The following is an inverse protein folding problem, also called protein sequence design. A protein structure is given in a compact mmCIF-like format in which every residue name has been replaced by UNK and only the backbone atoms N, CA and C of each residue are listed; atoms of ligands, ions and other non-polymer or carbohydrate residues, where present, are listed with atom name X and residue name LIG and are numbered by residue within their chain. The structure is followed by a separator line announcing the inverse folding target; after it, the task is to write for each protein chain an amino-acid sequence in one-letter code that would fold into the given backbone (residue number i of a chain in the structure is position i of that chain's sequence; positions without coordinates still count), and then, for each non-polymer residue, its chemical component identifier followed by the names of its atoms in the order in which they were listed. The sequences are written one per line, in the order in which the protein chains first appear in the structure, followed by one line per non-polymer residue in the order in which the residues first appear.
data_IF_257517678044
#
_entry.id   IF_257517678044
#
_cell.length_a   1.000
_cell.length_b   1.000
_cell.length_c   1.000
_cell.angle_alpha   90.00
_cell.angle_beta   90.00
_cell.angle_gamma   90.00
#
_symmetry.space_group_name_H-M   'P 1'
#
loop_
_entity.id
_entity.type
_entity.pdbx_description
1 polymer ?
#
# COMPACT_ATOMS: atom_id res chain seq x y z
N UNK A 1 -5.67 15.56 -31.34
CA UNK A 1 -6.42 16.77 -29.96
C UNK A 1 -7.30 16.27 -28.80
N UNK A 2 -7.46 14.74 -28.99
CA UNK A 2 -8.48 14.13 -27.87
C UNK A 2 -7.64 13.74 -26.84
N UNK A 3 -6.49 13.54 -27.04
CA UNK A 3 -5.59 12.67 -25.69
C UNK A 3 -6.12 13.47 -24.47
N UNK A 4 -5.60 14.85 -24.21
CA UNK A 4 -6.27 16.11 -23.19
C UNK A 4 -7.61 15.76 -22.13
N UNK A 5 -8.47 15.31 -23.21
CA UNK A 5 -9.75 15.13 -22.27
C UNK A 5 -9.71 13.77 -21.60
N UNK A 6 -9.04 12.44 -21.57
CA UNK A 6 -9.22 11.09 -21.17
C UNK A 6 -8.30 11.91 -19.91
N UNK A 7 -7.01 12.39 -19.68
CA UNK A 7 -5.90 12.43 -19.04
C UNK A 7 -6.56 13.16 -17.52
N UNK A 8 -7.44 14.00 -18.19
CA UNK A 8 -8.16 14.75 -17.07
C UNK A 8 -9.12 14.07 -16.26
N UNK A 9 -9.90 13.33 -17.10
CA UNK A 9 -11.18 12.82 -16.42
C UNK A 9 -10.54 11.30 -15.66
N UNK A 10 -9.45 11.21 -16.23
CA UNK A 10 -8.81 9.93 -15.32
C UNK A 10 -7.94 10.85 -13.84
N UNK A 11 -7.28 11.90 -13.99
CA UNK A 11 -7.11 12.10 -12.44
C UNK A 11 -8.10 12.97 -11.81
N UNK A 12 -9.43 13.24 -12.25
CA UNK A 12 -10.17 13.26 -11.54
C UNK A 12 -10.63 11.84 -10.35
N UNK A 13 -10.87 11.11 -11.37
CA UNK A 13 -11.37 9.60 -10.54
C UNK A 13 -10.09 9.67 -10.12
N UNK A 14 -8.98 9.77 -9.95
CA UNK A 14 -7.85 9.34 -9.06
C UNK A 14 -7.92 9.99 -7.46
N UNK A 15 -8.04 11.46 -7.87
CA UNK A 15 -8.29 12.10 -7.20
C UNK A 15 -9.44 11.98 -6.14
N UNK A 16 -10.93 11.71 -6.77
CA UNK A 16 -12.16 10.91 -5.98
C UNK A 16 -11.87 9.96 -4.91
N UNK A 17 -10.92 9.16 -5.53
CA UNK A 17 -10.68 7.94 -4.67
C UNK A 17 -9.84 8.40 -3.62
N UNK A 18 -8.25 8.68 -4.18
CA UNK A 18 -7.55 9.64 -2.89
C UNK A 18 -8.48 10.73 -1.99
N UNK A 19 -9.51 11.21 -2.05
CA UNK A 19 -10.30 11.31 -1.15
C UNK A 19 -10.78 10.98 -0.48
N UNK A 20 -11.61 9.61 -0.71
CA UNK A 20 -12.38 8.53 0.10
C UNK A 20 -11.24 7.62 1.02
N UNK A 21 -9.77 7.57 0.32
CA UNK A 21 -9.44 7.05 0.98
C UNK A 21 -8.98 8.18 2.40
N UNK A 22 -8.56 9.11 2.21
CA UNK A 22 -8.35 9.79 3.19
C UNK A 22 -9.24 10.42 4.16
N UNK A 23 -10.66 10.14 4.35
CA UNK A 23 -11.78 10.17 4.87
C UNK A 23 -11.88 8.78 5.16
N UNK A 24 -11.81 7.88 4.88
CA UNK A 24 -11.91 6.83 5.08
C UNK A 24 -10.48 6.08 6.50
N UNK A 25 -8.94 6.63 6.01
CA UNK A 25 -8.37 6.57 7.52
C UNK A 25 -9.03 7.66 8.22
N UNK A 26 -9.16 8.72 7.84
CA UNK A 26 -9.53 10.04 9.37
C UNK A 26 -10.80 9.29 9.82
N UNK A 27 -11.73 8.83 9.58
CA UNK A 27 -12.68 8.15 9.80
C UNK A 27 -12.23 6.71 11.08
N UNK A 28 -11.50 5.83 10.50
CA UNK A 28 -11.11 4.68 11.21
C UNK A 28 -9.76 4.99 12.45
N UNK A 29 -9.39 6.22 12.29
CA UNK A 29 -8.64 6.36 13.44
C UNK A 29 -9.21 7.54 14.48
N UNK A 30 -9.71 8.55 13.92
CA UNK A 30 -10.66 9.63 14.46
C UNK A 30 -11.48 9.80 15.40
N UNK A 31 -12.42 8.62 14.52
CA UNK A 31 -13.68 8.33 15.71
C UNK A 31 -13.51 7.52 16.63
N UNK A 32 -12.75 5.90 16.06
CA UNK A 32 -12.52 5.80 17.77
C UNK A 32 -11.96 6.32 18.75
N UNK A 33 -10.89 7.25 18.30
CA UNK A 33 -10.00 7.65 19.59
C UNK A 33 -11.34 9.13 19.99
N UNK A 34 -11.73 9.36 19.57
CA UNK A 34 -13.23 10.67 20.10
C UNK A 34 -13.93 10.20 20.94
N UNK A 35 -14.35 8.64 20.86
CA UNK A 35 -15.76 8.02 21.44
C UNK A 35 -15.16 7.44 22.25
N UNK A 36 -14.14 7.10 22.97
CA UNK A 36 -13.43 6.40 23.75
C UNK A 36 -13.78 7.24 25.05
N UNK A 37 -13.97 7.02 26.28
CA UNK A 37 -14.00 7.77 27.28
C UNK A 37 -12.42 8.38 28.58
N UNK A 38 -11.74 7.65 27.52
CA UNK A 38 -10.18 8.39 27.40
C UNK A 38 -9.43 8.68 26.27
N UNK A 39 -9.99 8.98 25.81
CA UNK A 39 -9.48 9.35 24.11
C UNK A 39 -9.65 10.84 23.79
N UNK A 40 -9.51 11.26 22.64
CA UNK A 40 -9.60 12.27 22.16
C UNK A 40 -9.94 12.90 20.86
N UNK A 41 -10.89 13.57 20.52
CA UNK A 41 -10.70 14.51 18.87
C UNK A 41 -9.68 15.49 18.43
N UNK A 42 -8.90 15.94 19.67
CA UNK A 42 -7.59 15.92 19.13
C UNK A 42 -6.13 15.70 19.12
N UNK A 43 -5.89 14.39 17.91
CA UNK A 43 -4.93 14.07 17.70
C UNK A 43 -4.01 13.89 16.83
N UNK A 44 -3.23 15.19 17.12
CA UNK A 44 -2.05 16.05 16.18
C UNK A 44 -1.49 15.01 15.45
N UNK A 45 -0.88 13.84 16.12
CA UNK A 45 -0.42 12.87 15.13
C UNK A 45 -1.02 12.23 13.95
N UNK A 46 -2.41 11.92 14.03
CA UNK A 46 -3.25 11.91 13.18
C UNK A 46 -3.72 12.73 12.20
N UNK A 47 -3.73 13.72 13.07
CA UNK A 47 -4.16 14.98 11.61
C UNK A 47 -2.87 15.20 11.03
N UNK A 48 -2.03 14.95 11.40
CA UNK A 48 -0.56 15.83 10.86
C UNK A 48 -0.02 14.44 9.88
N UNK A 49 -0.36 12.99 9.95
CA UNK A 49 -0.46 12.01 8.77
C UNK A 49 -1.21 12.11 8.00
N UNK A 50 -2.90 12.62 8.34
CA UNK A 50 -4.13 12.57 6.92
C UNK A 50 -3.53 14.13 6.35
N UNK A 51 -2.88 14.99 6.91
CA UNK A 51 -2.61 16.14 5.74
C UNK A 51 -1.39 16.01 4.84
N UNK A 52 -0.19 15.19 5.46
CA UNK A 52 1.16 14.71 5.04
C UNK A 52 0.33 13.46 3.58
N UNK A 53 -0.23 12.54 4.23
CA UNK A 53 -1.04 11.58 2.94
C UNK A 53 -1.58 12.32 2.31
N UNK A 54 -2.66 13.27 2.61
CA UNK A 54 -3.44 14.25 1.38
C UNK A 54 -2.65 14.22 0.74
N UNK A 55 -1.39 15.29 0.89
CA UNK A 55 -0.96 16.12 -0.15
C UNK A 55 0.23 14.98 -0.89
N UNK A 56 0.50 14.02 -0.69
CA UNK A 56 1.16 13.31 -1.22
C UNK A 56 0.30 12.62 -2.09
N UNK A 57 -0.68 11.81 -1.53
CA UNK A 57 -1.96 11.37 -2.67
C UNK A 57 -2.33 12.47 -4.03
N UNK A 58 -2.50 13.73 -3.28
CA UNK A 58 -2.74 14.43 -4.36
C UNK A 58 -1.86 14.86 -5.19
N UNK A 59 -0.39 14.88 -5.09
CA UNK A 59 0.53 15.13 -5.92
C UNK A 59 0.77 14.09 -6.66
N UNK A 60 0.78 12.74 -6.05
CA UNK A 60 1.28 11.63 -6.65
C UNK A 60 -0.07 11.00 -7.67
N UNK A 61 -1.66 11.35 -7.13
CA UNK A 61 -1.90 10.80 -8.73
C UNK A 61 -1.96 12.13 -9.66
N UNK A 62 -1.57 13.48 -9.60
CA UNK A 62 -1.66 14.34 -10.68
C UNK A 62 -0.21 13.78 -11.38
N UNK A 63 1.07 13.83 -10.45
CA UNK A 63 2.36 13.10 -11.37
C UNK A 63 2.07 11.56 -11.92
N UNK A 64 1.11 10.83 -11.80
CA UNK A 64 1.05 9.73 -12.09
C UNK A 64 -0.05 10.02 -13.40
N UNK A 65 -0.92 10.98 -13.48
CA UNK A 65 -1.53 10.95 -14.73
C UNK A 65 -1.07 11.89 -15.39
N UNK A 66 0.14 12.35 -15.14
CA UNK A 66 1.10 13.58 -16.47
C UNK A 66 1.71 12.35 -16.60
N UNK A 67 2.51 11.49 -16.10
CA UNK A 67 3.91 11.11 -16.37
C UNK A 67 3.64 9.27 -16.66
N UNK A 68 2.83 9.27 -16.27
CA UNK A 68 2.47 7.39 -16.29
C UNK A 68 1.17 7.01 -16.27
N UNK A 69 0.14 7.69 -17.35
CA UNK A 69 -1.49 7.30 -17.14
C UNK A 69 -1.78 5.79 -17.54
N UNK A 70 -0.89 4.68 -17.74
CA UNK A 70 -1.57 3.86 -17.88
C UNK A 70 -1.26 3.16 -16.50
N UNK A 71 -0.34 3.10 -15.93
CA UNK A 71 -0.27 3.12 -14.24
C UNK A 71 -1.19 3.68 -13.18
N UNK A 72 -2.18 5.04 -13.58
CA UNK A 72 -3.18 5.40 -12.74
C UNK A 72 -4.75 5.32 -13.29
N UNK A 73 -4.63 4.25 -14.61
CA UNK A 73 -6.03 3.77 -15.36
C UNK A 73 -5.77 2.25 -14.53
N UNK A 74 -4.91 2.00 -14.70
CA UNK A 74 -5.05 0.40 -13.95
C UNK A 74 -5.30 0.27 -12.67
N UNK A 75 -5.38 1.56 -12.04
CA UNK A 75 -6.20 1.57 -10.34
C UNK A 75 -7.29 2.08 -10.13
N UNK A 76 -7.39 3.13 -11.20
CA UNK A 76 -9.50 3.84 -10.99
C UNK A 76 -10.18 3.37 -11.61
N UNK A 77 -9.69 1.81 -12.77
CA UNK A 77 -10.37 1.22 -13.92
C UNK A 77 -10.26 -0.22 -13.30
N UNK A 78 -9.59 -0.30 -11.61
CA UNK A 78 -9.74 -1.99 -11.78
C UNK A 78 -11.22 -2.89 -11.61
N UNK A 79 -11.86 -3.73 -12.02
CA UNK A 79 -12.64 -4.03 -11.35
C UNK A 79 -11.93 -5.62 -10.89
N UNK A 80 -13.26 -5.78 -10.17
CA UNK A 80 -13.17 -7.41 -9.72
C UNK A 80 -13.00 -8.07 -10.52
N UNK A 81 -12.01 -9.10 -11.13
CA UNK A 81 -11.60 -9.71 -12.26
C UNK A 81 -12.26 -11.44 -12.59
N UNK A 82 -13.26 -11.34 -13.06
CA UNK A 82 -13.11 -13.34 -12.67
C UNK A 82 -11.95 -14.09 -12.63
N UNK A 83 -11.05 -13.71 -13.52
CA UNK A 83 -10.02 -14.60 -14.01
C UNK A 83 -8.69 -14.32 -12.34
N UNK A 84 -9.59 -13.66 -11.42
CA UNK A 84 -8.32 -13.46 -10.37
C UNK A 84 -8.64 -14.99 -9.59
N UNK A 85 -7.72 -15.69 -9.02
CA UNK A 85 -7.32 -16.28 -8.35
C UNK A 85 -7.75 -16.79 -7.09
N UNK A 86 -8.96 -17.93 -6.58
CA UNK A 86 -9.46 -17.91 -5.48
C UNK A 86 -8.85 -17.78 -4.41
N UNK A 87 -7.63 -18.24 -4.16
CA UNK A 87 -6.80 -18.23 -3.06
C UNK A 87 -6.60 -16.73 -3.12
N UNK A 88 -5.74 -15.81 -4.23
CA UNK A 88 -5.78 -14.51 -3.94
C UNK A 88 -6.86 -13.67 -3.33
N UNK A 89 -8.04 -14.01 -3.78
CA UNK A 89 -9.66 -13.03 -3.27
C UNK A 89 -9.73 -13.79 -2.12
N UNK A 90 -9.39 -14.61 -1.10
CA UNK A 90 -9.04 -15.44 0.24
C UNK A 90 -8.35 -14.15 0.74
N UNK A 91 -7.50 -14.19 0.36
CA UNK A 91 -5.71 -13.54 0.94
C UNK A 91 -6.25 -11.90 1.12
N UNK A 92 -6.84 -11.44 -0.32
CA UNK A 92 -7.12 -10.33 -0.56
C UNK A 92 -8.38 -9.39 0.74
N UNK A 93 -9.68 -10.21 1.11
CA UNK A 93 -10.35 -10.32 1.60
C UNK A 93 -9.85 -10.55 3.29
N UNK A 94 -9.07 -11.12 3.33
CA UNK A 94 -8.53 -11.12 4.85
C UNK A 94 -7.69 -10.05 5.29
N UNK A 95 -6.68 -9.43 4.20
CA UNK A 95 -6.23 -8.48 4.24
C UNK A 95 -6.79 -6.88 4.15
N UNK A 96 -8.09 -7.25 4.06
CA UNK A 96 -9.13 -5.92 4.15
C UNK A 96 -9.74 -5.85 5.38
N UNK A 97 -9.88 -7.17 5.85
CA UNK A 97 -10.50 -6.86 6.85
C UNK A 97 -9.52 -6.83 8.07
N UNK A 98 -8.38 -6.99 7.55
CA UNK A 98 -7.41 -7.08 8.63
C UNK A 98 -6.85 -5.39 8.65
N UNK A 99 -6.80 -4.55 7.36
CA UNK A 99 -6.42 -3.62 7.64
C UNK A 99 -7.62 -2.61 8.29
N UNK A 100 -8.60 -3.26 8.34
CA UNK A 100 -9.89 -2.07 8.62
C UNK A 100 -9.96 -2.09 10.33
N UNK A 101 -9.67 -3.43 10.74
CA UNK A 101 -9.81 -3.61 12.10
C UNK A 101 -8.14 -3.24 12.47
N UNK A 102 -7.00 -3.23 11.94
CA UNK A 102 -5.49 -2.63 12.43
C UNK A 102 -6.11 -1.07 12.53
N UNK A 103 -6.68 -0.21 11.37
CA UNK A 103 -6.87 1.29 11.54
C UNK A 103 -7.48 1.49 12.63
N UNK A 104 -8.78 0.64 13.18
CA UNK A 104 -9.45 0.97 14.03
C UNK A 104 -9.01 0.38 15.83
N UNK A 105 -7.89 -0.72 15.58
CA UNK A 105 -6.92 -1.12 16.83
C UNK A 105 -5.88 0.05 17.48
N UNK A 106 -5.25 0.51 16.53
CA UNK A 106 -4.78 2.06 16.74
C UNK A 106 -4.78 2.73 17.90
N UNK A 107 -6.05 3.68 17.65
CA UNK A 107 -6.26 4.47 18.87
C UNK A 107 -7.18 3.49 19.84
N UNK A 108 -7.19 2.65 19.76
CA UNK A 108 -7.63 1.62 20.86
C UNK A 108 -6.39 1.47 21.62
N UNK A 109 -5.60 0.58 20.69
CA UNK A 109 -3.97 0.68 21.76
C UNK A 109 -3.61 1.48 22.33
N UNK A 110 -3.19 2.73 21.51
CA UNK A 110 -2.55 4.26 21.99
C UNK A 110 -3.50 4.96 23.28
N UNK A 111 -4.95 4.85 23.51
CA UNK A 111 -5.69 5.66 23.94
C UNK A 111 -6.46 4.70 25.34
N UNK A 112 -6.86 3.15 25.16
CA UNK A 112 -7.50 2.57 25.85
C UNK A 112 -6.64 0.86 26.51
N UNK A 113 -6.30 0.18 25.78
CA UNK A 113 -5.99 -0.66 25.97
C UNK A 113 -3.95 -0.70 26.18
N UNK A 114 -3.36 0.09 25.99
CA UNK A 114 -1.94 0.33 26.05
C UNK A 114 -0.94 -1.03 26.49
N UNK A 115 -1.48 -1.82 25.31
CA UNK A 115 -0.85 -2.91 25.19
C UNK A 115 1.03 -2.39 25.96
N UNK A 116 1.94 -2.24 25.32
CA UNK A 116 2.88 -1.75 25.75
C UNK A 116 3.17 -0.29 25.64
N UNK A 117 4.34 -0.05 26.64
CA UNK A 117 4.08 1.27 26.48
C UNK A 117 4.70 2.21 25.50
N UNK A 118 4.24 3.62 25.31
CA UNK A 118 4.48 3.77 23.62
C UNK A 118 5.94 4.50 23.48
N UNK A 119 5.92 4.45 22.02
CA UNK A 119 7.34 4.78 21.85
C UNK A 119 7.60 5.78 22.03
N UNK A 120 9.19 5.74 22.32
CA UNK A 120 10.30 7.42 22.53
C UNK A 120 9.88 8.07 21.02
N UNK A 121 9.87 9.67 21.87
CA UNK A 121 10.11 10.59 20.64
C UNK A 121 10.57 10.30 19.31
N UNK A 122 11.77 10.06 19.72
CA UNK A 122 12.84 10.01 18.81
C UNK A 122 12.19 8.24 17.93
N UNK A 123 12.04 6.95 18.37
CA UNK A 123 11.54 6.00 17.75
C UNK A 123 10.33 6.60 17.16
N UNK A 124 9.06 7.65 17.42
CA UNK A 124 8.44 7.61 16.59
C UNK A 124 8.57 8.45 15.33
N UNK A 125 9.23 9.30 15.30
CA UNK A 125 9.80 10.19 14.61
C UNK A 125 10.81 9.31 13.38
N UNK A 126 11.36 8.18 13.77
CA UNK A 126 12.10 7.15 12.84
C UNK A 126 10.67 6.35 12.00
N UNK A 127 9.92 6.53 12.57
CA UNK A 127 8.62 5.78 12.11
C UNK A 127 7.97 6.84 11.16
N UNK A 128 7.36 7.58 11.54
CA UNK A 128 7.56 9.29 10.51
C UNK A 128 8.55 8.72 9.27
N UNK A 129 9.87 8.88 9.32
CA UNK A 129 10.71 8.78 8.06
C UNK A 129 10.57 7.20 7.07
N UNK A 130 10.08 6.28 8.19
CA UNK A 130 9.30 5.14 7.69
C UNK A 130 8.23 4.94 6.84
N UNK A 131 7.72 5.86 7.11
CA UNK A 131 6.26 5.57 6.83
C UNK A 131 6.60 6.50 5.22
N UNK A 132 7.27 7.73 4.93
CA UNK A 132 7.77 8.26 3.74
C UNK A 132 8.60 7.44 2.74
N UNK A 133 9.47 6.83 3.49
CA UNK A 133 9.84 5.88 3.04
C UNK A 133 9.31 4.66 2.14
N UNK A 134 8.38 3.95 2.66
CA UNK A 134 7.35 2.72 2.27
C UNK A 134 6.59 3.82 1.23
N UNK A 135 5.76 4.67 1.58
CA UNK A 135 5.25 5.59 0.62
C UNK A 135 6.01 5.81 -0.55
N UNK A 136 7.22 6.90 -0.42
CA UNK A 136 8.20 6.74 -2.14
C UNK A 136 8.42 5.38 -2.44
N UNK A 137 8.47 4.26 -2.02
CA UNK A 137 8.45 2.93 -2.54
C UNK A 137 7.43 2.89 -3.08
N UNK A 138 6.46 2.68 -2.77
CA UNK A 138 5.27 2.21 -3.36
C UNK A 138 4.74 3.27 -4.40
N UNK A 139 4.73 4.84 -4.78
CA UNK A 139 4.76 5.41 -5.45
C UNK A 139 5.75 5.00 -6.64
N UNK A 140 7.22 4.64 -6.55
CA UNK A 140 7.91 4.47 -7.78
C UNK A 140 7.80 3.32 -8.48
N UNK A 141 7.03 2.04 -7.22
CA UNK A 141 7.35 0.65 -8.12
C UNK A 141 5.91 0.95 -8.74
N UNK A 142 5.09 1.71 -8.46
CA UNK A 142 3.34 2.23 -9.13
C UNK A 142 3.75 2.57 -10.59
N UNK A 143 4.41 3.74 -10.30
CA UNK A 143 5.15 4.41 -11.56
C UNK A 143 5.80 3.67 -12.22
N UNK A 144 6.77 2.68 -12.13
CA UNK A 144 7.41 1.81 -13.16
C UNK A 144 6.86 0.48 -13.57
N UNK A 145 5.71 0.24 -12.98
CA UNK A 145 4.96 -0.93 -13.21
C UNK A 145 3.53 -0.80 -13.53
N UNK A 146 3.43 -0.31 -14.58
CA UNK A 146 1.36 -0.26 -15.24
C UNK A 146 0.85 -1.51 -14.39
N UNK A 147 1.31 -2.47 -14.62
CA UNK A 147 0.62 -3.93 -14.24
C UNK A 147 0.73 -4.32 -13.04
N UNK A 148 1.64 -3.37 -11.77
CA UNK A 148 1.38 -3.70 -10.22
C UNK A 148 0.01 -3.20 -9.99
N UNK A 149 -1.23 -4.23 -10.36
CA UNK A 149 -1.99 -4.02 -10.03
C UNK A 149 -2.61 -4.41 -8.09
N UNK A 150 -4.02 -3.82 -7.78
CA UNK A 150 -4.18 -4.43 -6.52
C UNK A 150 -4.37 -5.92 -6.34
N UNK A 151 -5.30 -6.48 -7.21
CA UNK A 151 -5.86 -8.35 -7.70
C UNK A 151 -4.46 -9.09 -8.16
N UNK A 152 -3.82 -10.00 -8.41
CA UNK A 152 -3.31 -11.07 -9.26
C UNK A 152 -4.22 -11.47 -10.35
N UNK A 153 -3.68 -11.45 -11.47
CA UNK A 153 -4.56 -11.66 -12.46
C UNK A 153 -3.46 -12.11 -13.88
N UNK A 154 -4.31 -12.96 -14.60
CA UNK A 154 -3.45 -13.14 -16.52
C UNK A 154 -3.53 -11.68 -16.88
N UNK A 155 -2.94 -10.97 -17.12
CA UNK A 155 -2.66 -9.20 -18.13
C UNK A 155 -2.24 -9.66 -19.45
N UNK A 156 -2.24 -10.89 -20.45
CA UNK A 156 -1.86 -10.76 -21.37
C UNK A 156 -2.36 -10.43 -22.28
N UNK A 157 -3.88 -10.36 -22.59
CA UNK A 157 -4.90 -9.56 -22.83
C UNK A 157 -4.51 -8.03 -23.08
N UNK A 158 -3.79 -7.54 -22.13
CA UNK A 158 -3.34 -6.35 -21.49
C UNK A 158 -1.86 -5.93 -22.19
N UNK A 159 -1.22 -7.04 -23.09
CA UNK A 159 0.15 -6.79 -23.13
C UNK A 159 1.16 -6.53 -22.37
N UNK A 160 0.64 -7.79 -21.00
CA UNK A 160 2.07 -7.54 -19.57
C UNK A 160 2.89 -7.83 -20.66
N UNK A 161 3.97 -6.64 -20.47
CA UNK A 161 5.24 -7.18 -20.28
C UNK A 161 6.13 -6.97 -18.72
N UNK A 162 7.64 -7.52 -18.70
CA UNK A 162 8.27 -7.87 -17.93
C UNK A 162 8.88 -6.70 -17.56
N UNK A 163 8.82 -6.41 -16.41
CA UNK A 163 9.74 -4.80 -15.34
C UNK A 163 10.56 -5.46 -14.70
N UNK A 164 11.77 -4.57 -15.19
CA UNK A 164 13.07 -5.40 -14.77
C UNK A 164 14.27 -4.63 -14.09
N UNK A 165 13.59 -3.35 -14.14
CA UNK A 165 14.22 -2.28 -13.87
C UNK A 165 14.43 -1.38 -12.83
N UNK A 166 14.77 -1.10 -12.63
CA UNK A 166 14.75 0.23 -10.79
C UNK A 166 14.68 -0.39 -9.95
N UNK A 167 13.45 -0.62 -9.26
CA UNK A 167 13.48 -1.09 -7.89
C UNK A 167 12.88 -2.17 -8.22
N UNK A 168 12.41 -3.28 -9.74
CA UNK A 168 12.51 -4.25 -9.77
C UNK A 168 13.58 -4.97 -10.85
N UNK A 169 14.78 -4.55 -10.54
CA UNK A 169 16.17 -4.78 -10.51
C UNK A 169 17.15 -5.31 -8.74
N UNK A 170 16.48 -5.05 -8.20
CA UNK A 170 16.75 -5.42 -6.11
C UNK A 170 15.58 -6.00 -5.89
N UNK A 171 14.48 -5.50 -6.10
CA UNK A 171 14.06 -6.99 -5.73
C UNK A 171 11.59 -7.18 -5.90
N UNK A 172 11.91 -8.14 -6.66
CA UNK A 172 10.86 -8.37 -7.28
C UNK A 172 9.26 -8.56 -7.16
N UNK A 173 9.36 -7.58 -5.60
CA UNK A 173 7.61 -6.98 -4.92
C UNK A 173 8.14 -5.79 -4.07
N UNK A 174 8.77 -4.91 -4.93
CA UNK A 174 8.80 -3.36 -4.29
C UNK A 174 7.67 -2.75 -3.60
N UNK A 175 6.87 -3.18 -4.57
CA UNK A 175 5.08 -2.60 -4.13
C UNK A 175 4.98 -3.06 -2.63
N UNK A 176 4.99 -4.28 -1.84
CA UNK A 176 5.02 -4.77 -1.03
C UNK A 176 6.18 -4.90 0.32
N UNK A 177 6.84 -4.52 0.00
CA UNK A 177 8.23 -4.04 0.54
C UNK A 177 7.73 -2.77 1.15
N UNK A 178 7.50 -1.42 0.24
CA UNK A 178 6.52 -0.29 0.21
C UNK A 178 5.68 -0.02 1.33
N UNK A 179 4.92 -1.39 1.31
CA UNK A 179 3.38 -1.17 2.03
C UNK A 179 3.63 -1.78 3.20
N UNK A 180 4.73 -2.54 3.54
CA UNK A 180 4.99 -3.20 5.27
C UNK A 180 6.00 -2.16 5.32
N UNK A 181 6.82 -0.80 5.00
CA UNK A 181 7.54 -0.02 5.95
C UNK A 181 6.61 1.31 5.86
N UNK A 182 5.24 1.56 5.40
CA UNK A 182 4.44 2.48 5.27
C UNK A 182 3.75 2.09 6.50
N UNK A 183 2.91 0.59 6.69
CA UNK A 183 2.21 0.47 7.80
C UNK A 183 3.14 0.53 9.54
N UNK A 184 4.32 -0.33 9.47
CA UNK A 184 5.15 -0.33 10.24
C UNK A 184 5.54 1.53 11.13
N UNK A 185 5.81 1.97 9.87
CA UNK A 185 6.43 3.40 9.62
C UNK A 185 5.19 4.10 10.47
N UNK A 186 3.69 3.87 9.88
CA UNK A 186 2.63 4.46 10.54
C UNK A 186 2.27 4.38 12.11
N UNK A 187 2.38 2.75 12.46
CA UNK A 187 2.22 2.43 13.47
C UNK A 187 3.00 3.28 14.22
N UNK A 188 4.32 3.26 14.52
CA UNK A 188 5.55 3.88 15.37
C UNK A 188 5.45 5.42 15.84
N UNK A 189 4.83 5.61 13.88
CA UNK A 189 4.05 7.05 14.22
C UNK A 189 3.17 7.80 15.28
N UNK A 190 2.34 6.70 14.70
CA UNK A 190 0.75 6.98 15.61
C UNK A 190 1.12 6.40 17.07
N UNK A 191 2.48 5.93 17.51
CA UNK A 191 3.02 5.51 19.43
C UNK A 191 1.71 4.19 19.48
N UNK A 192 1.73 3.01 18.55
CA UNK A 192 1.20 1.73 18.80
C UNK A 192 2.32 0.83 18.77
N UNK A 193 2.99 0.54 19.78
CA UNK A 193 3.71 -1.12 19.18
C UNK A 193 2.97 -1.78 19.50
N UNK A 194 1.81 -2.45 19.74
CA UNK A 194 0.78 -3.31 19.26
C UNK A 194 0.25 -3.13 17.76
N UNK A 195 0.01 -2.31 17.41
CA UNK A 195 0.25 -1.65 15.87
C UNK A 195 1.22 -2.52 14.93
N UNK A 196 2.39 -2.32 15.26
CA UNK A 196 3.30 -2.32 14.84
C UNK A 196 3.58 -4.11 14.66
N UNK A 197 3.18 -4.92 16.39
CA UNK A 197 3.11 -6.04 16.18
C UNK A 197 2.35 -6.64 15.37
N UNK A 198 0.85 -6.17 14.97
CA UNK A 198 -0.09 -6.54 14.33
C UNK A 198 0.29 -6.48 12.73
N UNK A 199 1.52 -5.48 12.19
CA UNK A 199 1.82 -5.66 10.65
C UNK A 199 2.44 -7.14 10.71
N UNK A 200 2.96 -8.00 11.90
CA UNK A 200 2.97 -9.28 11.09
C UNK A 200 2.02 -10.27 10.40
N UNK A 201 1.09 -9.90 10.54
CA UNK A 201 -0.28 -10.64 9.47
C UNK A 201 -0.12 -9.80 7.92
N UNK A 202 -0.12 -8.47 8.31
CA UNK A 202 0.66 -8.44 6.55
C UNK A 202 1.49 -8.61 6.07
N UNK A 203 2.56 -8.95 6.80
CA UNK A 203 3.74 -9.76 6.25
C UNK A 203 3.43 -10.89 5.98
N UNK A 204 2.57 -12.03 6.89
CA UNK A 204 2.04 -13.15 6.40
C UNK A 204 1.54 -13.16 5.37
N UNK A 205 0.51 -12.41 5.01
CA UNK A 205 -0.70 -12.24 4.09
C UNK A 205 0.57 -11.64 2.95
N UNK A 206 1.31 -10.80 2.43
CA UNK A 206 2.11 -10.67 1.43
C UNK A 206 2.62 -11.75 1.42
N UNK A 207 3.46 -12.62 2.24
CA UNK A 207 4.42 -14.04 2.16
C UNK A 207 3.08 -15.03 0.95
N UNK A 208 2.32 -15.08 1.19
CA UNK A 208 1.14 -15.96 1.18
C UNK A 208 0.73 -15.33 -0.94
N UNK A 209 0.81 -14.12 -0.63
CA UNK A 209 -0.05 -13.56 -1.87
C UNK A 209 0.93 -13.52 -2.91
N UNK A 210 3.00 -12.84 -2.59
CA UNK A 210 3.80 -13.37 -3.45
C UNK A 210 3.54 -14.92 -3.95
N UNK A 211 3.41 -15.86 -3.38
CA UNK A 211 3.58 -16.97 -3.44
C UNK A 211 2.58 -17.60 -4.74
N UNK A 212 1.35 -17.35 -4.82
CA UNK A 212 -0.02 -17.04 -5.78
C UNK A 212 0.42 -16.11 -6.97
N UNK A 213 0.55 -14.49 -6.83
CA UNK A 213 1.17 -13.97 -8.02
C UNK A 213 2.41 -14.92 -8.95
N UNK A 214 3.41 -15.03 -7.95
CA UNK A 214 4.99 -16.21 -8.47
C UNK A 214 4.10 -16.91 -9.75
N UNK A 215 3.37 -17.62 -8.96
CA UNK A 215 3.24 -18.53 -9.71
C UNK A 215 2.00 -18.27 -10.68
N UNK A 216 1.65 -17.79 -10.98
CA UNK A 216 0.85 -17.01 -11.92
C UNK A 216 1.73 -16.18 -13.20
N UNK A 217 2.41 -15.53 -13.09
CA UNK A 217 3.56 -14.96 -13.21
C UNK A 217 4.43 -15.67 -14.11
N UNK A 218 4.82 -16.58 -13.64
CA UNK A 218 5.32 -18.05 -14.25
C UNK A 218 5.08 -18.53 -15.48
N UNK A 219 3.96 -18.68 -15.47
CA UNK A 219 3.32 -19.27 -16.38
C UNK A 219 2.28 -18.03 -17.66
N UNK A 220 2.00 -16.80 -17.22
CA UNK A 220 1.63 -16.21 -18.27
C UNK A 220 2.57 -15.20 -18.76
N UNK A 221 3.48 -14.36 -17.84
CA UNK A 221 4.59 -13.74 -18.23
C UNK A 221 6.10 -14.46 -19.01
N UNK A 222 6.05 -14.41 -20.16
CA UNK A 222 7.31 -14.44 -20.71
C UNK A 222 8.53 -13.75 -20.18
N UNK A 223 9.34 -14.90 -19.79
CA UNK A 223 10.59 -14.25 -19.42
C UNK A 223 10.80 -14.08 -17.68
N UNK A 224 10.10 -14.50 -17.45
CA UNK A 224 9.46 -13.99 -15.58
C UNK A 224 10.63 -14.99 -15.03
N UNK A 225 10.72 -16.15 -15.56
CA UNK A 225 11.72 -17.63 -14.60
C UNK A 225 12.69 -16.61 -14.94
N UNK A 226 13.90 -16.61 -15.79
CA UNK A 226 14.57 -16.27 -16.09
C UNK A 226 15.12 -14.92 -15.63
N UNK A 227 14.18 -13.97 -15.32
CA UNK A 227 14.23 -13.02 -14.11
C UNK A 227 14.52 -13.44 -12.71
N UNK A 228 13.80 -14.27 -12.24
CA UNK A 228 13.45 -14.69 -11.06
C UNK A 228 15.08 -15.62 -10.32
N UNK A 229 15.96 -15.85 -11.55
CA UNK A 229 17.12 -15.98 -11.59
C UNK A 229 18.38 -15.47 -11.46
N UNK A 230 18.17 -14.25 -12.21
CA UNK A 230 18.90 -12.52 -12.17
C UNK A 230 18.37 -11.66 -10.88
N UNK A 231 17.43 -11.31 -10.25
CA UNK A 231 16.74 -10.46 -9.00
C UNK A 231 16.33 -12.09 -8.15
N UNK A 232 16.96 -12.34 -6.99
CA UNK A 232 16.70 -13.52 -6.24
C UNK A 232 15.51 -13.13 -5.00
N UNK A 233 15.90 -11.71 -4.70
CA UNK A 233 15.20 -11.53 -3.36
C UNK A 233 13.66 -10.95 -3.66
N UNK A 234 12.91 -10.98 -3.28
CA UNK A 234 11.89 -10.91 -3.11
C UNK A 234 11.16 -9.57 -2.21
N UNK A 235 11.80 -9.50 -1.39
CA UNK A 235 11.05 -8.31 -0.63
C UNK A 235 12.36 -7.33 -0.07
N UNK A 236 12.88 -7.87 0.72
CA UNK A 236 14.04 -7.61 1.48
C UNK A 236 15.55 -8.52 0.99
N UNK A 237 17.02 -7.65 0.76
CA UNK A 237 17.59 -8.06 0.29
C UNK A 237 18.61 -7.74 1.95
N UNK A 238 19.57 -8.53 2.17
CA UNK A 238 19.53 -10.60 1.33
C UNK A 238 18.88 -11.19 2.51
N UNK A 239 17.58 -11.02 3.26
CA UNK A 239 17.01 -11.90 3.88
C UNK A 239 15.88 -13.14 2.70
N UNK A 240 15.17 -12.77 2.04
CA UNK A 240 13.96 -13.30 1.16
C UNK A 240 13.39 -12.59 -0.07
#
# INVERSE_FOLDING_TARGET
MSTGHGSHMLILKGLVGGLFQVVLFGGLLVLPAGLMPVGTWYWDRAFIFLGVYGVIMVGGIVALGVLAPDSLAARTNAPASKAQPMADRIISAVLMVWFLAWCVFIPVDVFSLRLLPPPSPAVSGFGGVTLLIGFAICFVAIYQNAFARPIVEDQTERGQTLVDTGLYSVVRHPLYLGMLLFFAGLALWLESYGGLVAVSVLLAGLIARTAVEEKTLKRTLPGYTEYMETVRYRLLPPIW
#
